data_IF_378714997697
#
_entry.id   IF_378714997697
#
_cell.length_a   1.000
_cell.length_b   1.000
_cell.length_c   1.000
_cell.angle_alpha   90.00
_cell.angle_beta   90.00
_cell.angle_gamma   90.00
#
_symmetry.space_group_name_H-M   'P 1'
#
loop_
_entity.id
_entity.type
_entity.pdbx_description
1 polymer ?
#
# COMPACT_ATOMS: atom_id res chain seq x y z
N UNK A 1 -21.43 -13.22 -26.05
CA UNK A 1 -20.94 -14.04 -25.66
C UNK A 1 -19.30 -14.03 -26.35
N UNK A 2 -18.20 -14.33 -25.07
CA UNK A 2 -17.40 -13.93 -25.87
C UNK A 2 -16.75 -15.65 -25.67
N UNK A 3 -16.27 -15.83 -27.05
CA UNK A 3 -15.44 -16.99 -27.33
C UNK A 3 -13.67 -16.77 -26.96
N UNK A 4 -13.13 -17.87 -25.79
CA UNK A 4 -12.08 -17.40 -25.28
C UNK A 4 -11.24 -18.80 -26.15
N UNK A 5 -10.46 -18.75 -26.96
CA UNK A 5 -10.11 -19.82 -27.81
C UNK A 5 -9.49 -20.14 -26.74
N UNK A 6 -8.98 -21.31 -27.11
CA UNK A 6 -8.37 -22.16 -26.25
C UNK A 6 -6.65 -22.63 -26.70
N UNK A 7 -6.86 -21.67 -27.62
CA UNK A 7 -5.38 -21.47 -28.12
C UNK A 7 -4.63 -20.25 -27.73
N UNK A 8 -5.62 -19.47 -26.78
CA UNK A 8 -5.56 -18.36 -25.98
C UNK A 8 -4.13 -18.52 -24.69
N UNK A 9 -4.15 -17.41 -24.29
CA UNK A 9 -3.03 -17.18 -22.62
C UNK A 9 -4.34 -17.71 -21.41
N UNK A 10 -5.35 -17.79 -21.55
CA UNK A 10 -6.65 -17.75 -20.61
C UNK A 10 -6.81 -16.49 -19.06
N UNK A 11 -6.40 -15.69 -19.42
CA UNK A 11 -6.35 -14.46 -18.09
C UNK A 11 -7.37 -15.21 -17.59
N UNK A 12 -7.16 -14.93 -15.72
CA UNK A 12 -7.54 -15.00 -15.08
C UNK A 12 -7.37 -13.90 -13.80
N UNK A 13 -8.16 -13.87 -13.29
CA UNK A 13 -7.89 -13.21 -11.51
C UNK A 13 -7.45 -14.29 -10.51
N UNK A 14 -6.44 -13.89 -9.64
CA UNK A 14 -6.16 -14.49 -8.70
C UNK A 14 -6.65 -14.09 -7.23
N UNK A 15 -6.75 -14.32 -6.93
CA UNK A 15 -6.77 -13.79 -5.11
C UNK A 15 -6.18 -14.14 -4.24
N UNK A 16 -5.48 -13.23 -4.11
CA UNK A 16 -4.15 -13.10 -2.78
C UNK A 16 -4.87 -12.28 -1.76
N UNK A 17 -4.60 -12.60 -0.18
CA UNK A 17 -5.02 -12.21 0.83
C UNK A 17 -4.52 -11.88 1.53
N UNK A 18 -3.67 -13.02 1.73
CA UNK A 18 -2.29 -13.21 2.85
C UNK A 18 -0.68 -12.98 2.14
N UNK A 19 0.34 -12.73 2.73
CA UNK A 19 1.78 -13.19 1.97
C UNK A 19 1.95 -14.57 2.09
N UNK A 20 1.12 -15.34 2.72
CA UNK A 20 1.31 -16.54 2.20
C UNK A 20 0.80 -17.22 1.09
N UNK A 21 -0.76 -16.58 0.74
CA UNK A 21 -1.36 -17.00 -0.22
C UNK A 21 -0.48 -16.29 -1.54
N UNK A 22 0.29 -15.33 -1.32
CA UNK A 22 1.05 -14.71 -2.06
C UNK A 22 2.20 -15.77 -2.53
N UNK A 23 2.70 -16.28 -1.67
CA UNK A 23 4.20 -16.72 -1.73
C UNK A 23 3.85 -18.15 -2.41
N UNK A 24 2.60 -18.67 -2.30
CA UNK A 24 1.99 -19.86 -2.93
C UNK A 24 2.22 -19.80 -4.53
N UNK A 25 1.36 -18.71 -4.86
CA UNK A 25 0.76 -17.97 -5.73
C UNK A 25 2.38 -18.16 -6.64
N UNK A 26 2.98 -17.22 -6.31
CA UNK A 26 5.00 -17.31 -6.79
C UNK A 26 5.12 -18.77 -7.03
N UNK A 27 5.22 -19.44 -6.59
CA UNK A 27 5.69 -20.98 -5.82
C UNK A 27 5.55 -21.88 -7.17
N UNK A 28 3.95 -21.75 -7.28
CA UNK A 28 3.30 -22.44 -8.45
C UNK A 28 3.98 -21.82 -9.78
N UNK A 29 4.48 -20.53 -9.86
CA UNK A 29 5.04 -20.21 -11.37
C UNK A 29 6.28 -20.98 -11.38
N UNK A 30 6.78 -21.23 -10.02
CA UNK A 30 8.34 -21.89 -10.01
C UNK A 30 9.30 -20.72 -10.37
N UNK A 31 9.06 -19.49 -9.81
CA UNK A 31 10.53 -18.64 -9.50
C UNK A 31 11.32 -19.10 -8.88
N UNK A 32 12.67 -18.39 -8.61
CA UNK A 32 13.80 -18.61 -7.75
C UNK A 32 12.61 -18.08 -6.57
N UNK A 33 13.34 -19.31 -5.24
CA UNK A 33 12.84 -19.57 -4.44
C UNK A 33 13.41 -18.04 -3.52
N UNK A 34 14.40 -17.71 -3.57
CA UNK A 34 15.01 -16.53 -3.02
C UNK A 34 14.34 -15.33 -3.21
N UNK A 35 13.24 -15.17 -4.31
CA UNK A 35 13.05 -14.12 -4.32
C UNK A 35 11.44 -13.77 -4.44
N UNK A 36 11.01 -15.29 -3.86
CA UNK A 36 9.61 -15.33 -3.76
C UNK A 36 8.95 -14.59 -2.32
N UNK A 37 10.10 -14.66 -1.03
CA UNK A 37 9.86 -13.42 -0.02
C UNK A 37 9.91 -11.94 -0.99
N UNK A 38 10.61 -11.81 -1.06
CA UNK A 38 10.58 -10.43 -1.93
C UNK A 38 9.78 -9.65 -2.68
N UNK A 39 9.29 -10.46 -3.56
CA UNK A 39 7.65 -10.66 -4.11
C UNK A 39 6.40 -10.65 -3.62
N UNK A 40 6.42 -10.91 -2.68
CA UNK A 40 5.22 -11.39 -2.12
C UNK A 40 4.53 -10.38 -1.61
N UNK A 41 5.18 -9.25 -0.71
CA UNK A 41 4.49 -8.21 0.14
C UNK A 41 4.29 -7.45 -1.17
N UNK A 42 4.33 -7.25 -2.70
CA UNK A 42 4.27 -6.58 -3.71
C UNK A 42 3.08 -6.98 -4.59
N UNK A 43 2.38 -8.51 -3.84
CA UNK A 43 1.10 -8.92 -4.54
C UNK A 43 0.11 -8.62 -3.36
N UNK A 44 -0.09 -8.38 -2.17
CA UNK A 44 -0.89 -8.12 -1.09
C UNK A 44 -1.18 -6.40 -1.31
N UNK A 45 -2.33 -6.14 -1.52
CA UNK A 45 -3.04 -5.04 -1.20
C UNK A 45 -3.55 -4.73 -0.08
N UNK A 46 -3.28 -3.64 0.14
CA UNK A 46 -4.05 -3.17 1.44
C UNK A 46 -4.60 -1.62 1.60
N UNK A 47 -5.39 -1.07 2.19
CA UNK A 47 -6.41 0.24 2.25
C UNK A 47 -6.02 0.38 3.69
N UNK A 48 -6.00 2.20 4.14
CA UNK A 48 -5.56 2.12 5.47
C UNK A 48 -5.92 3.55 5.73
N UNK A 49 -7.05 3.49 6.29
CA UNK A 49 -7.52 4.35 7.00
C UNK A 49 -7.15 5.30 7.82
N UNK A 50 -6.69 6.63 7.85
CA UNK A 50 -5.71 7.33 8.85
C UNK A 50 -6.73 8.77 8.90
N UNK A 51 -7.35 8.62 10.41
CA UNK A 51 -8.20 9.70 10.64
C UNK A 51 -7.69 10.86 11.45
N UNK A 52 -8.33 12.39 11.31
CA UNK A 52 -7.56 13.41 12.33
C UNK A 52 -6.41 13.98 11.58
N UNK A 53 -5.77 13.66 10.73
CA UNK A 53 -4.54 14.30 9.94
C UNK A 53 -4.92 15.63 9.58
N UNK A 54 -3.58 16.11 9.99
CA UNK A 54 -4.07 17.68 9.45
C UNK A 54 -3.53 17.83 8.27
N UNK A 55 -4.00 18.84 7.74
CA UNK A 55 -4.13 18.53 5.99
C UNK A 55 -3.14 19.10 5.42
N UNK A 56 -2.19 19.56 6.46
CA UNK A 56 -0.67 20.22 5.66
C UNK A 56 0.20 18.74 6.12
N UNK A 57 -0.39 17.72 6.91
CA UNK A 57 0.38 16.09 7.11
C UNK A 57 -0.27 15.46 5.51
N UNK A 58 -1.15 15.51 5.65
CA UNK A 58 -2.14 14.66 4.35
C UNK A 58 -1.36 14.88 2.99
N UNK A 59 -0.61 16.61 2.79
CA UNK A 59 0.06 16.49 1.38
C UNK A 59 1.34 15.99 1.29
N UNK A 60 1.83 16.04 2.79
CA UNK A 60 3.39 14.99 2.35
C UNK A 60 2.98 13.81 2.63
N UNK A 61 2.09 13.32 3.39
CA UNK A 61 1.78 11.97 3.20
C UNK A 61 1.83 11.17 1.65
N UNK A 62 0.42 11.76 0.95
CA UNK A 62 0.41 11.70 -0.34
C UNK A 62 1.38 11.90 -1.20
N UNK A 63 2.21 13.14 -1.57
CA UNK A 63 3.50 12.64 -1.81
C UNK A 63 4.16 11.85 -1.97
N UNK A 64 4.36 11.55 -0.58
CA UNK A 64 5.50 9.76 -0.49
C UNK A 64 5.15 8.91 -0.55
N UNK A 65 3.85 8.94 -0.79
CA UNK A 65 3.03 7.29 -1.17
C UNK A 65 3.18 7.61 -2.96
N UNK A 66 2.76 8.81 -3.38
CA UNK A 66 2.59 8.89 -4.84
C UNK A 66 4.07 8.55 -5.33
N UNK A 67 5.35 9.13 -4.84
CA UNK A 67 6.72 8.47 -5.12
C UNK A 67 7.20 7.49 -4.83
N UNK A 68 5.86 6.47 -4.43
CA UNK A 68 6.51 5.25 -3.98
C UNK A 68 5.59 4.20 -5.09
N UNK A 69 4.92 4.78 -5.80
CA UNK A 69 3.86 4.03 -6.47
C UNK A 69 2.68 3.76 -6.36
N UNK A 70 2.39 4.23 -4.97
CA UNK A 70 0.73 4.30 -4.56
C UNK A 70 0.10 5.44 -4.66
N UNK A 71 -0.98 5.32 -3.49
CA UNK A 71 -2.03 6.33 -3.64
C UNK A 71 -2.58 6.70 -2.74
N UNK A 72 -2.86 8.23 -2.39
CA UNK A 72 -3.67 8.04 -1.10
C UNK A 72 -5.43 9.16 -1.35
N UNK A 73 -5.99 8.94 -0.95
CA UNK A 73 -7.20 9.82 -1.18
C UNK A 73 -7.42 10.87 0.03
N UNK A 74 -7.45 12.01 -0.22
CA UNK A 74 -6.95 12.96 0.60
C UNK A 74 -8.89 14.06 0.77
N UNK A 75 -8.81 14.84 1.68
CA UNK A 75 -10.09 15.82 1.30
C UNK A 75 -10.12 16.69 0.30
N UNK A 76 -11.31 16.95 0.00
CA UNK A 76 -11.60 18.10 -1.04
C UNK A 76 -10.58 19.66 -0.34
N UNK A 77 -10.16 20.33 -0.85
CA UNK A 77 -9.41 21.41 -0.89
C UNK A 77 -8.50 21.45 0.28
N UNK A 78 -7.72 20.55 0.44
CA UNK A 78 -6.47 19.96 1.29
C UNK A 78 -5.54 21.24 1.41
N UNK A 79 -5.47 21.77 0.20
CA UNK A 79 -4.43 22.84 0.30
C UNK A 79 -4.90 23.81 0.74
N UNK A 80 -6.25 24.52 0.48
CA UNK A 80 -6.72 25.77 1.10
C UNK A 80 -6.84 26.09 2.31
N UNK A 81 -7.27 24.05 2.75
CA UNK A 81 -7.70 24.18 4.34
C UNK A 81 -6.83 23.71 5.14
N UNK A 82 -5.26 23.70 4.81
CA UNK A 82 -4.16 22.66 5.19
C UNK A 82 -3.89 23.18 6.38
N UNK A 83 -4.45 24.24 7.50
CA UNK A 83 -4.75 23.72 9.06
C UNK A 83 -5.43 23.22 10.13
N UNK A 84 -6.41 22.94 8.92
CA UNK A 84 -7.57 21.28 9.59
C UNK A 84 -7.13 20.43 9.09
N UNK A 85 -7.77 19.44 9.74
CA UNK A 85 -7.81 17.85 9.85
C UNK A 85 -8.86 16.95 8.86
N UNK A 86 -8.70 15.90 8.71
CA UNK A 86 -9.77 15.11 7.97
C UNK A 86 -8.96 13.80 7.80
N UNK A 87 -9.32 12.72 7.51
CA UNK A 87 -9.52 11.70 7.45
C UNK A 87 -8.30 11.20 5.60
N UNK A 88 -7.44 10.32 5.95
CA UNK A 88 -7.41 9.74 4.50
C UNK A 88 -7.21 8.36 4.42
N UNK A 89 -7.18 8.06 3.10
CA UNK A 89 -7.11 6.33 2.33
C UNK A 89 -5.83 6.30 1.92
N UNK A 90 -5.30 5.43 2.74
CA UNK A 90 -3.88 5.10 1.88
C UNK A 90 -4.12 3.74 1.05
N UNK A 91 -4.17 4.00 0.00
CA UNK A 91 -4.22 2.83 -0.85
C UNK A 91 -2.79 2.00 -1.59
N UNK A 92 -2.21 0.87 -1.14
CA UNK A 92 -1.06 0.38 -1.73
C UNK A 92 -0.93 -0.69 -1.27
N UNK A 93 0.14 -1.86 -2.22
CA UNK A 93 0.75 -2.96 -1.61
C UNK A 93 1.61 -2.84 -0.10
N UNK A 94 1.73 -4.30 0.41
CA UNK A 94 2.69 -4.07 1.53
C UNK A 94 3.72 -3.55 1.68
N UNK A 95 4.63 -3.53 0.24
CA UNK A 95 5.96 -3.11 -0.03
C UNK A 95 5.84 -2.07 0.06
N UNK A 96 4.32 -1.14 -0.64
CA UNK A 96 4.54 0.27 -0.63
C UNK A 96 4.45 1.12 0.69
N UNK A 97 3.77 0.20 1.37
CA UNK A 97 2.87 0.69 2.62
C UNK A 97 4.89 0.65 3.91
N UNK A 98 5.39 -0.45 3.67
CA UNK A 98 6.29 -0.43 4.32
C UNK A 98 7.45 0.84 3.99
N UNK A 99 7.54 1.19 2.41
CA UNK A 99 8.30 1.92 2.21
C UNK A 99 7.89 3.24 2.60
N UNK A 100 6.59 3.20 2.64
CA UNK A 100 6.16 4.91 2.94
C UNK A 100 6.31 5.19 4.73
N UNK A 101 6.36 4.04 5.67
CA UNK A 101 6.74 4.05 7.47
C UNK A 101 8.42 4.69 7.23
N UNK A 102 8.88 4.35 6.31
CA UNK A 102 10.38 4.83 6.30
C UNK A 102 10.37 6.03 6.07
N UNK A 103 9.71 6.12 4.76
CA UNK A 103 9.81 7.64 4.16
C UNK A 103 9.29 8.52 5.22
N UNK A 104 8.16 8.03 5.94
CA UNK A 104 7.35 9.60 7.32
C UNK A 104 8.34 8.97 7.92
N UNK A 105 9.39 8.10 8.55
CA UNK A 105 10.06 8.30 9.79
C UNK A 105 11.13 9.21 9.86
N UNK A 106 11.21 9.72 8.05
CA UNK A 106 12.18 10.77 8.36
C UNK A 106 11.90 12.31 8.69
N UNK A 107 10.83 12.48 8.46
CA UNK A 107 10.19 13.68 8.87
C UNK A 107 10.11 14.58 10.32
N UNK A 108 9.20 15.28 10.94
CA UNK A 108 9.30 15.80 11.83
C UNK A 108 8.33 14.88 12.54
N UNK A 109 8.26 15.24 14.20
CA UNK A 109 7.53 14.42 15.12
C UNK A 109 6.08 14.11 14.57
N UNK A 110 5.74 14.79 14.38
CA UNK A 110 4.00 14.17 14.14
C UNK A 110 4.03 13.62 13.01
N UNK A 111 5.16 13.43 11.77
CA UNK A 111 4.93 12.24 10.65
C UNK A 111 5.32 11.50 11.43
N UNK A 112 6.46 11.24 12.15
CA UNK A 112 7.23 9.90 12.68
C UNK A 112 6.27 8.99 13.69
N UNK A 113 5.12 10.35 14.57
CA UNK A 113 4.04 9.43 15.07
C UNK A 113 3.09 9.01 14.02
N UNK A 114 2.59 9.20 13.51
CA UNK A 114 2.21 8.48 12.22
C UNK A 114 2.85 7.20 11.56
N UNK A 115 4.22 7.36 11.19
CA UNK A 115 4.84 6.26 10.60
C UNK A 115 5.02 4.89 12.05
N UNK A 116 4.97 5.66 12.87
CA UNK A 116 5.26 4.48 14.10
C UNK A 116 3.55 3.45 14.45
N UNK A 117 2.46 4.25 14.22
CA UNK A 117 1.08 3.84 14.14
C UNK A 117 0.84 2.91 12.92
N UNK A 118 1.39 3.16 12.04
CA UNK A 118 1.39 2.48 10.91
C UNK A 118 2.41 1.53 10.79
N UNK A 119 3.61 1.58 11.15
CA UNK A 119 4.45 0.44 11.55
C UNK A 119 3.81 -0.49 12.57
N UNK A 120 3.12 -0.68 13.62
CA UNK A 120 2.48 -1.40 14.54
C UNK A 120 1.07 -1.77 13.72
N UNK A 121 0.74 -1.20 13.00
CA UNK A 121 -0.93 -2.00 11.93
C UNK A 121 -0.11 -3.46 11.70
N UNK A 122 1.14 -2.75 10.42
CA UNK A 122 1.74 -3.32 9.23
C UNK A 122 2.37 -5.13 10.30
N UNK A 123 2.75 -4.38 11.21
CA UNK A 123 3.49 -5.67 11.65
C UNK A 123 2.34 -7.01 12.33
N UNK A 124 1.38 -6.88 12.64
CA UNK A 124 0.36 -8.03 12.46
C UNK A 124 -0.55 -8.72 10.84
N UNK A 125 -0.05 -8.37 9.94
CA UNK A 125 -0.48 -8.38 8.50
C UNK A 125 -0.14 -9.95 8.65
N UNK A 126 -1.01 -10.30 8.54
CA UNK A 126 -0.82 -11.96 7.83
C UNK A 126 -1.08 -11.95 5.94
#
# INVERSE_FOLDING_TARGET
MLFITMTGHSPTFVEIKTLQDAKKEIQKIGSDPQSISIMAPKAVSKNIKLKNVTLQDAIIIKQDMLSIGGEVAVPRNTFELHDKTGDLLIMGNLKQLYDLVKKLDRHYPRLKNIANELAMLLKDVK
#
